data_IF_853992756159
#
_entry.id   IF_853992756159
#
_cell.length_a   1.000
_cell.length_b   1.000
_cell.length_c   1.000
_cell.angle_alpha   90.00
_cell.angle_beta   90.00
_cell.angle_gamma   90.00
#
_symmetry.space_group_name_H-M   'P 1'
#
loop_
_entity.id
_entity.type
_entity.pdbx_description
1 polymer ?
#
# COMPACT_ATOMS: atom_id res chain seq x y z
N UNK A 1 5.43 25.13 -0.58
CA UNK A 1 5.22 24.61 -0.24
C UNK A 1 3.95 23.94 0.64
N UNK A 2 2.95 23.64 0.47
CA UNK A 2 1.59 23.33 1.25
C UNK A 2 0.83 22.09 1.09
N UNK A 3 1.78 20.77 1.12
CA UNK A 3 1.34 19.61 0.66
C UNK A 3 2.17 18.57 0.72
N UNK A 4 1.91 17.47 1.63
CA UNK A 4 2.36 16.26 2.01
C UNK A 4 1.62 14.91 1.43
N UNK A 5 2.56 14.60 0.95
CA UNK A 5 1.96 13.15 0.43
C UNK A 5 2.89 12.15 1.14
N UNK A 6 1.99 10.81 1.77
CA UNK A 6 2.48 9.92 2.85
C UNK A 6 2.80 8.83 1.79
N UNK A 7 3.45 7.51 2.24
CA UNK A 7 3.14 6.47 2.34
C UNK A 7 2.93 5.89 3.73
N UNK A 8 2.28 4.80 3.41
CA UNK A 8 1.53 4.15 4.45
C UNK A 8 2.46 3.39 5.28
N UNK A 9 2.68 2.06 4.86
CA UNK A 9 3.74 1.12 5.55
C UNK A 9 4.77 1.46 5.47
N UNK A 10 5.38 1.24 6.72
CA UNK A 10 6.88 1.66 7.08
C UNK A 10 6.98 2.93 7.60
N UNK A 11 5.79 4.10 7.49
CA UNK A 11 6.05 5.49 7.12
C UNK A 11 5.04 5.81 8.17
N UNK A 12 3.47 5.48 8.42
CA UNK A 12 2.87 6.05 9.19
C UNK A 12 2.37 5.32 10.27
N UNK A 13 2.16 3.62 9.75
CA UNK A 13 2.08 2.53 10.51
C UNK A 13 2.74 1.33 9.89
N UNK A 14 3.07 0.24 10.65
CA UNK A 14 3.25 -1.54 10.02
C UNK A 14 2.14 -2.34 10.58
N UNK A 15 2.03 -3.35 9.84
CA UNK A 15 2.08 -4.66 10.51
C UNK A 15 2.91 -5.42 11.13
N UNK A 16 2.41 -5.85 12.36
CA UNK A 16 3.10 -6.85 13.07
C UNK A 16 2.52 -8.26 12.77
N UNK A 17 4.09 -9.02 12.93
CA UNK A 17 3.25 -10.67 12.62
C UNK A 17 3.49 -10.88 11.17
N UNK A 18 3.95 -9.73 10.37
CA UNK A 18 4.03 -10.56 9.12
C UNK A 18 5.29 -11.06 8.38
N UNK A 19 5.09 -11.92 8.24
CA UNK A 19 6.12 -12.80 7.56
C UNK A 19 6.66 -12.19 7.04
N UNK A 20 8.35 -12.32 6.23
CA UNK A 20 9.14 -11.66 5.17
C UNK A 20 8.94 -11.33 4.07
N UNK A 21 8.16 -12.61 3.77
CA UNK A 21 7.22 -12.55 2.52
C UNK A 21 6.09 -12.85 2.23
N UNK A 22 4.95 -11.98 1.46
CA UNK A 22 3.50 -12.46 1.70
C UNK A 22 3.09 -13.57 0.82
N UNK A 23 4.22 -13.96 0.17
CA UNK A 23 4.05 -15.04 -0.46
C UNK A 23 3.84 -16.58 0.26
N UNK A 24 4.23 -16.43 1.43
CA UNK A 24 3.87 -17.47 2.61
C UNK A 24 2.85 -18.05 2.85
N UNK A 25 1.69 -16.76 2.93
CA UNK A 25 0.46 -16.59 3.10
C UNK A 25 -0.46 -17.44 2.61
N UNK A 26 -0.23 -17.39 0.85
CA UNK A 26 -1.22 -17.72 -0.18
C UNK A 26 -1.78 -18.99 -0.29
N UNK A 27 -1.16 -19.79 0.16
CA UNK A 27 -2.01 -20.94 0.38
C UNK A 27 -2.75 -21.77 1.39
N UNK A 28 -2.27 -21.04 2.48
CA UNK A 28 -2.96 -21.07 3.95
C UNK A 28 -4.06 -20.18 3.85
N UNK A 29 -4.13 -19.14 3.02
CA UNK A 29 -5.36 -18.41 3.03
C UNK A 29 -6.18 -19.23 1.71
N UNK A 30 -5.67 -19.75 0.30
CA UNK A 30 -6.76 -20.08 0.28
C UNK A 30 -7.13 -21.69 0.82
N UNK A 31 -6.48 -22.34 1.07
CA UNK A 31 -6.98 -23.32 2.15
C UNK A 31 -7.63 -22.92 3.57
N UNK A 32 -8.02 -21.79 4.02
CA UNK A 32 -8.79 -20.95 4.72
C UNK A 32 -9.98 -20.71 3.99
N UNK A 33 -9.86 -19.71 2.43
CA UNK A 33 -11.24 -20.03 1.65
C UNK A 33 -12.01 -20.94 1.33
N UNK A 34 -10.78 -22.41 0.84
CA UNK A 34 -11.89 -23.67 0.63
C UNK A 34 -12.71 -23.70 1.80
N UNK A 35 -12.55 -23.85 2.99
CA UNK A 35 -12.80 -24.70 4.21
C UNK A 35 -13.80 -23.87 4.45
N UNK A 36 -13.40 -22.51 4.72
CA UNK A 36 -14.92 -20.91 5.06
C UNK A 36 -16.02 -21.44 4.18
N UNK A 37 -15.84 -21.83 2.81
CA UNK A 37 -16.86 -21.18 1.96
C UNK A 37 -17.40 -22.87 1.63
N UNK A 38 -17.09 -23.60 1.59
CA UNK A 38 -17.46 -25.49 1.64
C UNK A 38 -16.70 -25.85 -0.13
N UNK A 39 -16.04 -24.70 -0.49
CA UNK A 39 -15.54 -25.19 -2.15
C UNK A 39 -14.66 -25.97 -2.49
N UNK A 40 -15.33 -27.01 -3.40
CA UNK A 40 -15.21 -28.22 -3.95
C UNK A 40 -13.71 -28.06 -4.85
N UNK A 41 -13.27 -27.77 -3.90
CA UNK A 41 -11.50 -27.33 -4.40
C UNK A 41 -10.27 -28.40 -4.49
N UNK A 42 -10.00 -28.90 -5.37
CA UNK A 42 -9.53 -30.19 -5.58
C UNK A 42 -8.20 -29.63 -5.04
N UNK A 43 -6.87 -30.36 -4.40
CA UNK A 43 -5.36 -29.55 -3.95
C UNK A 43 -4.35 -29.19 -5.24
N UNK A 44 -5.08 -29.91 -6.44
CA UNK A 44 -4.26 -29.20 -7.67
C UNK A 44 -4.61 -28.19 -7.86
N UNK A 45 -5.87 -27.38 -8.00
CA UNK A 45 -6.67 -25.62 -8.65
C UNK A 45 -6.47 -25.46 -7.26
N UNK A 46 -6.16 -26.10 -6.08
CA UNK A 46 -5.60 -24.80 -5.39
C UNK A 46 -4.21 -24.52 -5.67
N UNK A 47 -3.39 -25.32 -5.88
CA UNK A 47 -2.05 -24.95 -5.72
C UNK A 47 -1.83 -24.11 -7.15
N UNK A 48 -2.45 -24.44 -8.21
CA UNK A 48 -2.88 -23.53 -9.68
C UNK A 48 -2.99 -22.22 -9.15
N UNK A 49 -4.47 -21.60 -8.62
CA UNK A 49 -4.68 -20.61 -7.79
C UNK A 49 -3.49 -19.82 -6.87
N UNK A 50 -2.77 -20.29 -6.04
CA UNK A 50 -1.33 -20.26 -5.90
C UNK A 50 -0.13 -19.18 -6.42
N UNK A 51 -0.33 -20.78 -7.76
CA UNK A 51 0.65 -19.82 -8.25
C UNK A 51 0.74 -19.08 -9.23
N UNK A 52 -0.68 -18.72 -9.97
CA UNK A 52 -1.08 -17.74 -10.49
C UNK A 52 -1.08 -16.13 -9.31
N UNK A 53 -1.43 -16.73 -8.38
CA UNK A 53 -1.13 -15.25 -7.27
C UNK A 53 -0.14 -14.97 -7.11
N UNK A 54 0.37 -15.39 -7.03
CA UNK A 54 2.37 -15.55 -7.06
C UNK A 54 2.76 -14.77 -8.37
N UNK A 55 2.22 -14.81 -9.48
CA UNK A 55 2.62 -14.74 -10.67
C UNK A 55 2.58 -12.96 -10.52
N UNK A 56 1.30 -12.64 -9.60
CA UNK A 56 0.90 -11.07 -9.94
C UNK A 56 1.43 -10.25 -8.41
N UNK A 57 2.69 -11.27 -7.53
CA UNK A 57 3.28 -10.58 -6.51
C UNK A 57 4.58 -9.83 -7.46
N UNK A 58 4.43 -8.54 -7.37
CA UNK A 58 5.97 -7.66 -7.80
C UNK A 58 7.22 -8.00 -7.03
N UNK A 59 7.18 -8.71 -6.18
CA UNK A 59 8.37 -9.15 -5.71
C UNK A 59 8.97 -10.31 -6.52
N UNK A 60 8.03 -11.24 -7.37
CA UNK A 60 8.33 -12.51 -8.70
C UNK A 60 7.81 -11.74 -9.44
N UNK A 61 7.40 -10.83 -10.31
CA UNK A 61 7.58 -10.54 -11.48
C UNK A 61 7.26 -8.85 -11.56
N UNK A 62 8.05 -7.99 -11.59
CA UNK A 62 8.54 -6.98 -11.74
C UNK A 62 7.15 -6.13 -12.40
N UNK A 63 6.63 -5.21 -11.42
CA UNK A 63 5.54 -4.43 -12.15
C UNK A 63 5.13 -2.80 -11.89
N UNK A 64 5.14 -2.36 -12.66
CA UNK A 64 4.36 -1.08 -12.35
C UNK A 64 2.86 -0.46 -12.41
N UNK A 65 2.38 -1.36 -13.49
CA UNK A 65 0.75 -1.48 -13.10
C UNK A 65 0.10 -1.87 -12.39
N UNK A 66 -0.66 -1.44 -11.72
CA UNK A 66 -1.76 -2.19 -10.74
C UNK A 66 -2.35 -3.45 -11.16
N UNK A 67 -3.08 -4.30 -10.52
CA UNK A 67 -4.33 -4.61 -10.86
C UNK A 67 -5.97 -4.91 -9.89
N UNK A 68 -7.20 -4.73 -10.00
CA UNK A 68 -7.88 -4.87 -9.20
C UNK A 68 -7.70 -6.06 -8.38
N UNK A 69 -8.28 -6.27 -6.76
CA UNK A 69 -8.77 -7.61 -6.40
C UNK A 69 -9.60 -8.83 -7.12
N UNK A 70 -10.27 -7.94 -7.99
CA UNK A 70 -11.43 -8.87 -9.00
C UNK A 70 -10.63 -9.49 -9.85
N UNK A 71 -9.99 -8.63 -11.02
CA UNK A 71 -8.51 -9.02 -11.76
C UNK A 71 -8.11 -10.41 -11.55
N UNK A 72 -7.37 -9.78 -10.17
CA UNK A 72 -6.18 -11.00 -9.90
C UNK A 72 -7.30 -11.99 -9.28
N UNK A 73 -7.57 -12.26 -8.44
CA UNK A 73 -8.71 -13.57 -7.94
C UNK A 73 -9.98 -14.21 -9.40
N UNK A 74 -9.89 -13.31 -10.10
CA UNK A 74 -10.57 -13.42 -11.50
C UNK A 74 -9.70 -14.91 -11.76
N UNK A 75 -8.62 -14.36 -12.37
CA UNK A 75 -7.61 -15.12 -13.01
C UNK A 75 -6.93 -16.46 -12.27
N UNK A 76 -6.84 -15.99 -10.92
CA UNK A 76 -6.64 -17.46 -10.20
C UNK A 76 -7.58 -18.34 -9.76
N UNK A 77 -9.15 -17.96 -10.30
CA UNK A 77 -10.05 -19.32 -10.19
C UNK A 77 -10.29 -19.54 -11.64
N UNK A 78 -9.92 -18.86 -12.70
CA UNK A 78 -10.50 -19.48 -13.98
C UNK A 78 -10.35 -20.40 -14.18
N UNK A 79 -9.82 -21.36 -13.45
CA UNK A 79 -9.66 -22.85 -13.97
C UNK A 79 -10.99 -23.63 -13.04
N UNK A 80 -11.70 -23.02 -12.03
CA UNK A 80 -13.08 -23.39 -11.56
C UNK A 80 -14.38 -23.82 -12.21
N UNK A 81 -14.18 -25.12 -11.55
CA UNK A 81 -15.41 -25.86 -12.48
C UNK A 81 -16.72 -25.80 -11.80
N UNK A 82 -16.66 -24.82 -10.78
CA UNK A 82 -18.26 -24.84 -10.16
C UNK A 82 -18.73 -23.12 -9.85
N UNK A 83 -19.93 -23.33 -9.22
CA UNK A 83 -20.01 -21.80 -8.80
C UNK A 83 -20.24 -21.43 -7.53
N UNK A 84 -19.12 -19.90 -7.49
CA UNK A 84 -18.36 -19.56 -6.47
C UNK A 84 -18.87 -17.99 -6.67
N UNK A 85 -18.90 -17.19 -5.24
CA UNK A 85 -18.97 -15.56 -5.34
C UNK A 85 -17.48 -15.17 -5.44
N UNK A 86 -16.95 -14.08 -5.86
CA UNK A 86 -15.25 -14.12 -6.37
C UNK A 86 -15.51 -13.09 -4.61
N UNK A 87 -16.16 -12.14 -4.43
CA UNK A 87 -16.09 -11.53 -3.07
C UNK A 87 -15.83 -12.16 -1.55
N UNK A 88 -16.89 -13.16 -1.96
CA UNK A 88 -16.88 -14.44 -0.69
C UNK A 88 -14.70 -14.73 -0.55
N UNK A 89 -14.99 -15.22 -1.80
CA UNK A 89 -13.58 -16.06 -1.64
C UNK A 89 -12.25 -14.86 -1.65
N UNK A 90 -12.64 -13.64 -2.17
CA UNK A 90 -11.23 -12.50 -1.56
C UNK A 90 -11.32 -12.62 0.20
N UNK A 91 -12.58 -12.38 0.46
CA UNK A 91 -12.81 -11.72 1.95
C UNK A 91 -12.21 -12.70 2.52
N UNK A 92 -12.51 -14.12 2.61
CA UNK A 92 -11.78 -15.28 3.07
C UNK A 92 -10.53 -15.42 2.86
N UNK A 93 -9.96 -15.28 2.04
CA UNK A 93 -8.71 -15.38 2.17
C UNK A 93 -7.99 -14.62 2.18
N UNK A 94 -8.42 -12.80 2.90
CA UNK A 94 -7.43 -12.13 3.61
C UNK A 94 -7.97 -12.07 5.03
N UNK A 95 -9.50 -12.27 5.45
CA UNK A 95 -9.67 -13.43 6.96
C UNK A 95 -8.50 -14.02 7.51
N UNK A 96 -7.77 -14.94 6.86
CA UNK A 96 -6.82 -15.82 7.29
C UNK A 96 -5.26 -15.04 7.15
N UNK A 97 -5.33 -14.01 7.47
CA UNK A 97 -3.88 -13.36 7.26
C UNK A 97 -3.55 -12.54 8.49
N UNK A 98 -4.66 -12.31 9.14
CA UNK A 98 -4.47 -12.05 11.13
C UNK A 98 -3.75 -10.76 11.31
N UNK A 99 -3.65 -9.68 10.04
CA UNK A 99 -2.71 -8.56 9.94
C UNK A 99 -3.08 -7.70 11.50
N UNK A 100 -1.92 -7.21 12.01
CA UNK A 100 -2.24 -6.52 13.10
C UNK A 100 -1.59 -5.25 12.68
N UNK A 101 -2.41 -4.04 12.86
CA UNK A 101 -1.81 -2.64 12.53
C UNK A 101 -1.09 -2.23 13.53
N UNK A 102 0.17 -1.56 13.30
CA UNK A 102 0.87 -0.55 14.42
C UNK A 102 0.72 0.34 13.90
N UNK A 103 -0.06 1.47 14.49
CA UNK A 103 0.24 2.63 13.93
C UNK A 103 1.13 3.39 15.10
N UNK A 104 2.19 3.90 14.28
CA UNK A 104 3.56 4.76 15.19
C UNK A 104 3.22 5.72 15.81
N UNK A 105 3.64 5.89 17.24
CA UNK A 105 2.86 7.06 18.01
C UNK A 105 3.68 8.45 17.65
N UNK A 106 4.27 8.54 16.98
CA UNK A 106 4.30 9.86 16.07
C UNK A 106 2.97 10.28 14.94
N UNK A 107 2.57 9.24 14.52
CA UNK A 107 1.90 9.34 13.36
C UNK A 107 0.85 10.56 13.04
N UNK A 108 0.02 10.15 14.42
CA UNK A 108 -1.00 10.87 14.66
C UNK A 108 -0.89 12.12 15.01
N UNK A 109 0.21 12.98 16.07
CA UNK A 109 0.46 14.04 16.66
C UNK A 109 0.69 14.60 15.34
N UNK A 110 1.92 14.23 14.60
CA UNK A 110 2.30 14.89 13.24
C UNK A 110 1.25 15.31 12.35
N UNK A 111 0.59 14.49 12.29
CA UNK A 111 -0.98 14.73 11.12
C UNK A 111 -1.60 15.58 12.02
N UNK A 112 -2.09 15.93 13.23
CA UNK A 112 -3.01 16.93 13.57
C UNK A 112 -2.02 18.13 13.57
N UNK A 113 -0.57 18.30 13.57
CA UNK A 113 0.33 19.22 14.40
C UNK A 113 -0.37 19.80 12.08
N UNK A 114 0.33 19.06 11.40
CA UNK A 114 0.06 19.32 10.03
C UNK A 114 -1.36 19.88 9.66
N UNK A 115 -2.19 19.95 9.49
CA UNK A 115 -3.10 20.19 9.64
C UNK A 115 -4.08 21.49 10.03
N UNK A 116 -3.44 21.54 11.30
CA UNK A 116 -3.19 22.56 12.17
C UNK A 116 -2.47 24.16 11.55
N UNK A 117 -1.60 23.84 10.44
CA UNK A 117 -0.87 24.48 9.55
C UNK A 117 -1.52 24.58 8.47
N UNK A 118 -2.73 24.24 8.32
CA UNK A 118 -3.06 24.45 6.78
C UNK A 118 -2.81 23.46 5.73
N UNK A 119 -1.72 22.44 5.99
CA UNK A 119 -0.82 21.42 5.23
C UNK A 119 -2.35 20.78 4.89
N UNK A 120 -2.04 20.78 3.39
CA UNK A 120 -3.21 19.11 2.40
C UNK A 120 -2.37 18.13 3.32
N UNK A 121 -2.71 16.81 3.38
CA UNK A 121 -2.32 15.92 3.53
C UNK A 121 -2.92 14.72 2.69
N UNK A 122 -2.21 13.84 1.97
CA UNK A 122 -2.43 12.70 0.77
C UNK A 122 -1.23 11.72 1.26
N UNK A 123 -2.05 10.24 0.65
CA UNK A 123 -1.35 9.46 0.49
C UNK A 123 -1.17 8.76 -0.90
N UNK A 124 0.08 8.72 -0.82
CA UNK A 124 0.04 7.22 -2.08
C UNK A 124 1.04 6.21 -1.53
N UNK A 125 0.08 5.27 -1.94
CA UNK A 125 0.64 3.62 -1.36
C UNK A 125 -0.01 2.59 -1.83
N UNK A 126 1.64 1.75 -1.89
CA UNK A 126 1.14 0.03 -2.56
C UNK A 126 0.12 -0.71 -2.23
N UNK A 127 -0.91 -1.39 -2.30
CA UNK A 127 -1.24 -2.06 -1.38
C UNK A 127 -1.02 -3.65 -1.78
N UNK A 128 -0.93 -4.26 -0.59
CA UNK A 128 -0.75 -6.04 -1.19
C UNK A 128 -1.55 -6.32 -2.45
N UNK A 129 -0.74 -7.19 -2.90
CA UNK A 129 -1.93 -8.13 -4.39
C UNK A 129 -3.23 -8.57 -3.72
N UNK A 130 -3.71 -8.05 -4.76
CA UNK A 130 -5.30 -8.48 -4.78
C UNK A 130 -6.27 -8.10 -3.13
N UNK A 131 -5.87 -7.10 -2.72
CA UNK A 131 -5.92 -6.96 -1.37
C UNK A 131 -7.06 -5.57 -1.56
N UNK A 132 -8.20 -5.53 -1.48
CA UNK A 132 -9.44 -4.63 -1.42
C UNK A 132 -8.55 -3.25 -0.70
N UNK A 133 -8.73 -2.13 -1.13
CA UNK A 133 -8.46 -0.97 -0.40
C UNK A 133 -9.21 -1.13 0.48
N UNK A 134 -10.81 -1.16 0.88
CA UNK A 134 -10.99 -0.51 1.60
C UNK A 134 -10.96 -1.70 2.86
N UNK A 135 -10.84 -2.80 2.76
CA UNK A 135 -10.06 -3.20 3.75
C UNK A 135 -8.32 -3.30 3.74
N UNK A 136 -7.62 -2.84 3.30
CA UNK A 136 -6.47 -2.20 3.42
C UNK A 136 -6.72 -0.45 4.39
N UNK A 137 -7.77 0.00 4.09
CA UNK A 137 -7.91 1.45 4.35
C UNK A 137 -8.53 0.67 6.42
N UNK A 138 -9.09 -0.57 6.57
CA UNK A 138 -9.51 -0.48 7.95
C UNK A 138 -8.68 -1.07 8.94
N UNK A 139 -7.68 -1.55 8.00
CA UNK A 139 -6.10 -1.45 8.91
C UNK A 139 -6.14 -0.13 9.94
N UNK A 140 -6.34 1.01 9.37
CA UNK A 140 -5.77 2.43 10.09
C UNK A 140 -6.80 3.69 10.38
N UNK A 141 -7.91 2.98 10.67
CA UNK A 141 -9.23 3.90 10.74
C UNK A 141 -8.91 5.84 11.98
N UNK A 142 -8.00 5.09 12.18
CA UNK A 142 -7.48 6.58 12.90
C UNK A 142 -6.30 7.80 12.15
N UNK A 143 -6.27 7.18 11.09
CA UNK A 143 -5.50 7.96 10.08
C UNK A 143 -6.19 8.80 9.16
N UNK A 144 -7.39 8.25 9.02
CA UNK A 144 -8.07 8.35 7.64
C UNK A 144 -8.90 9.64 7.72
N UNK A 145 -8.95 10.37 8.74
CA UNK A 145 -9.68 11.53 9.00
C UNK A 145 -8.33 12.52 8.80
N UNK A 146 -7.42 12.60 8.93
CA UNK A 146 -6.20 13.48 8.48
C UNK A 146 -6.44 13.66 6.70
N UNK A 147 -6.37 12.54 6.18
CA UNK A 147 -6.07 12.67 4.86
C UNK A 147 -7.36 13.45 3.75
N UNK A 148 -6.74 14.48 2.95
CA UNK A 148 -7.83 14.99 1.98
C UNK A 148 -7.86 13.96 1.01
N UNK A 149 -6.77 13.34 1.10
CA UNK A 149 -7.18 12.52 -0.28
C UNK A 149 -6.34 11.33 -0.43
N UNK A 150 -6.82 9.75 -0.19
CA UNK A 150 -6.15 8.72 -0.25
C UNK A 150 -5.97 8.06 -1.74
N UNK A 151 -4.95 8.03 -2.15
CA UNK A 151 -4.57 7.50 -3.15
C UNK A 151 -3.57 6.12 -2.90
N UNK A 152 -4.16 4.91 -3.89
CA UNK A 152 -3.70 3.56 -3.62
C UNK A 152 -2.98 3.02 -4.91
N UNK A 153 -2.09 2.11 -5.08
CA UNK A 153 -1.75 1.78 -6.13
C UNK A 153 -3.03 0.94 -7.15
N UNK A 154 -3.97 0.39 -6.44
CA UNK A 154 -5.24 -0.08 -6.98
C UNK A 154 -6.20 1.17 -7.34
N UNK A 155 -6.14 2.29 -6.95
CA UNK A 155 -6.89 3.78 -7.27
C UNK A 155 -6.40 4.24 -8.34
N UNK A 156 -4.85 4.19 -8.56
CA UNK A 156 -4.54 5.15 -9.75
C UNK A 156 -4.07 3.91 -10.41
N UNK A 157 -4.16 2.53 -10.46
CA UNK A 157 -3.79 1.85 -11.16
C UNK A 157 -2.32 1.62 -11.76
N UNK A 158 -1.73 1.83 -10.99
CA UNK A 158 -0.36 2.16 -11.08
C UNK A 158 0.61 1.46 -9.64
N UNK A 159 1.79 0.99 -9.65
CA UNK A 159 2.38 1.36 -8.40
C UNK A 159 3.43 2.31 -8.15
N UNK A 160 4.37 2.46 -7.14
CA UNK A 160 5.46 3.07 -7.21
C UNK A 160 6.41 2.18 -7.97
N UNK A 161 7.27 2.93 -8.40
CA UNK A 161 7.64 4.22 -8.47
C UNK A 161 7.15 4.93 -9.95
N UNK A 162 6.09 4.55 -10.60
CA UNK A 162 5.35 5.15 -11.09
C UNK A 162 4.58 6.18 -11.18
N UNK A 163 4.88 7.62 -11.74
CA UNK A 163 4.36 8.82 -11.16
C UNK A 163 2.78 9.13 -10.77
N UNK A 164 1.97 8.32 -11.73
CA UNK A 164 1.14 8.60 -12.47
C UNK A 164 -0.37 8.94 -10.84
N UNK A 165 0.03 8.42 -9.26
CA UNK A 165 -0.58 8.39 -8.05
C UNK A 165 -0.31 10.14 -8.00
N UNK A 166 1.14 10.64 -8.17
CA UNK A 166 1.49 11.70 -7.72
C UNK A 166 1.21 12.73 -8.73
N UNK A 167 0.57 12.23 -10.10
CA UNK A 167 0.21 13.31 -11.14
C UNK A 167 -1.66 13.40 -10.99
N UNK A 168 -2.24 12.66 -10.09
CA UNK A 168 -3.86 12.40 -10.22
C UNK A 168 -4.02 13.68 -9.30
N UNK A 169 -3.07 13.46 -7.83
CA UNK A 169 -3.12 14.07 -6.35
C UNK A 169 -3.12 15.71 -6.99
N UNK A 170 -1.85 15.99 -7.82
CA UNK A 170 -1.49 17.38 -8.54
C UNK A 170 -2.56 17.71 -9.69
N UNK A 171 -2.98 17.00 -10.18
CA UNK A 171 -3.93 17.54 -11.00
C UNK A 171 -4.78 17.72 -10.16
N UNK A 172 -5.56 16.91 -9.20
CA UNK A 172 -6.77 17.50 -8.29
C UNK A 172 -6.97 18.28 -7.25
N UNK A 173 -5.31 18.99 -7.09
CA UNK A 173 -5.54 20.25 -6.02
C UNK A 173 -4.54 21.23 -7.06
N UNK A 174 -4.28 21.22 -8.21
CA UNK A 174 -3.95 22.48 -8.87
C UNK A 174 -2.84 22.67 -8.62
N UNK A 175 -1.65 21.36 -8.08
CA UNK A 175 -0.25 22.02 -7.83
C UNK A 175 0.70 21.80 -8.66
N UNK A 176 1.85 22.34 -8.87
CA UNK A 176 3.04 21.90 -9.48
C UNK A 176 4.44 21.35 -8.60
N UNK A 177 5.08 20.57 -9.23
CA UNK A 177 6.15 19.34 -8.02
C UNK A 177 6.28 20.19 -6.95
N UNK A 178 6.79 21.43 -7.32
CA UNK A 178 7.48 22.27 -6.08
C UNK A 178 6.59 22.83 -4.93
N UNK A 179 5.27 22.16 -5.24
CA UNK A 179 4.31 22.20 -3.98
C UNK A 179 4.34 21.15 -2.96
N UNK A 180 4.68 19.96 -3.40
CA UNK A 180 4.76 18.26 -2.78
C UNK A 180 5.90 18.15 -1.82
N UNK A 181 5.77 17.78 -1.10
CA UNK A 181 6.98 16.87 -0.08
C UNK A 181 6.42 15.91 -0.44
N UNK A 182 7.61 14.58 -0.76
CA UNK A 182 6.64 13.08 -0.67
C UNK A 182 7.34 12.29 0.43
N UNK A 183 6.96 11.67 1.15
CA UNK A 183 7.62 11.30 2.54
C UNK A 183 7.23 9.45 2.52
N UNK A 184 8.21 9.17 2.63
CA UNK A 184 8.16 7.24 2.36
C UNK A 184 9.39 6.95 3.11
N UNK A 185 9.51 5.51 3.35
CA UNK A 185 10.92 4.82 3.71
C UNK A 185 11.33 3.47 2.79
N UNK A 186 10.84 3.69 1.68
CA UNK A 186 11.56 2.33 0.81
C UNK A 186 12.07 3.42 -0.45
N UNK A 187 12.96 2.67 -1.29
CA UNK A 187 13.85 3.33 -1.86
C UNK A 187 12.60 3.73 -3.42
N UNK A 188 11.75 2.76 -3.43
CA UNK A 188 10.24 3.15 -4.36
C UNK A 188 9.75 4.43 -4.32
N UNK A 189 9.78 4.74 -3.11
CA UNK A 189 9.40 6.30 -2.84
C UNK A 189 10.18 7.67 -2.94
N UNK A 190 11.91 7.33 -2.88
CA UNK A 190 12.64 8.45 -3.50
C UNK A 190 12.34 8.52 -4.53
N UNK A 191 12.37 7.64 -5.68
CA UNK A 191 11.87 7.19 -7.38
C UNK A 191 10.66 7.63 -7.85
N UNK A 192 9.83 7.87 -6.96
CA UNK A 192 8.21 8.24 -7.60
C UNK A 192 8.57 9.62 -7.28
N UNK A 193 8.90 10.34 -6.38
CA UNK A 193 9.41 11.39 -6.08
C UNK A 193 10.28 12.02 -7.13
N UNK A 194 11.62 11.76 -7.31
CA UNK A 194 12.75 11.79 -8.73
C UNK A 194 11.38 11.71 -9.89
N UNK A 195 11.04 10.69 -10.23
CA UNK A 195 10.54 10.85 -11.48
C UNK A 195 9.23 11.92 -11.64
N UNK A 196 8.36 12.17 -10.30
CA UNK A 196 7.63 13.51 -10.53
C UNK A 196 8.81 14.47 -10.56
N UNK A 197 9.48 14.94 -10.10
CA UNK A 197 10.07 16.32 -9.75
C UNK A 197 10.03 16.91 -8.58
N UNK A 198 9.62 16.39 -7.39
CA UNK A 198 9.00 16.79 -6.42
C UNK A 198 10.07 16.20 -5.53
N UNK A 199 10.19 17.28 -4.11
CA UNK A 199 10.86 17.39 -2.97
C UNK A 199 11.02 15.88 -2.25
N UNK A 200 11.38 15.20 -1.63
CA UNK A 200 11.12 13.87 -1.14
C UNK A 200 12.35 13.48 0.61
N UNK A 201 11.54 13.28 1.70
CA UNK A 201 12.39 12.78 2.62
C UNK A 201 11.81 11.31 2.36
N UNK A 202 13.19 10.63 3.03
CA UNK A 202 13.18 9.47 3.79
C UNK A 202 13.08 8.85 4.82
N UNK A 203 12.21 8.36 5.53
CA UNK A 203 11.75 8.00 7.22
C UNK A 203 12.86 7.01 7.03
N UNK A 204 14.24 6.97 7.82
CA UNK A 204 14.48 5.95 8.15
C UNK A 204 14.65 5.51 9.63
N UNK A 205 13.43 4.80 9.99
CA UNK A 205 12.88 4.74 11.31
C UNK A 205 13.63 3.57 11.90
N UNK A 206 14.74 2.91 11.10
CA UNK A 206 15.65 1.43 11.83
C UNK A 206 17.10 1.88 11.36
N UNK A 207 16.76 3.48 11.47
CA UNK A 207 18.13 3.80 11.25
C UNK A 207 19.32 2.85 9.95
N UNK A 208 19.00 2.40 9.12
CA UNK A 208 19.76 1.78 7.99
C UNK A 208 21.22 2.80 7.53
N UNK A 209 21.00 3.73 7.18
CA UNK A 209 21.60 4.46 6.99
C UNK A 209 21.81 4.79 5.35
N UNK A 210 20.81 4.18 4.54
CA UNK A 210 20.14 3.98 3.47
C UNK A 210 20.45 5.46 2.83
N UNK A 211 20.61 5.75 1.36
CA UNK A 211 20.84 6.91 0.76
C UNK A 211 20.55 6.46 -0.61
N UNK A 212 19.25 6.78 -1.26
CA UNK A 212 18.63 6.75 -2.34
C UNK A 212 18.72 8.12 -3.27
N UNK A 213 19.44 8.71 -2.61
CA UNK A 213 19.41 10.46 -3.18
C UNK A 213 18.43 10.81 -3.37
N UNK A 214 17.61 11.11 -1.93
CA UNK A 214 16.23 11.55 -0.82
C UNK A 214 17.34 13.36 -0.89
N UNK A 215 15.80 14.44 -0.60
CA UNK A 215 16.47 15.65 -0.10
C UNK A 215 17.10 15.55 1.34
N UNK A 216 16.00 15.00 1.92
CA UNK A 216 16.13 14.86 3.18
C UNK A 216 15.89 13.41 4.22
N UNK A 217 16.47 13.18 5.17
CA UNK A 217 16.69 11.81 5.43
C UNK A 217 16.03 12.51 6.92
N UNK A 218 14.66 11.49 7.79
CA UNK A 218 14.41 11.74 8.95
C UNK A 218 14.05 10.17 9.85
N UNK A 219 14.58 10.60 11.31
CA UNK A 219 14.12 9.15 11.79
C UNK A 219 12.72 9.04 12.57
N UNK A 220 11.68 9.76 12.35
CA UNK A 220 10.69 9.92 12.93
C UNK A 220 9.87 11.39 12.37
N UNK A 221 8.46 11.37 12.34
CA UNK A 221 7.36 12.60 12.01
C UNK A 221 7.83 13.91 13.17
N UNK A 222 8.41 13.66 14.00
CA UNK A 222 8.50 14.77 14.84
C UNK A 222 9.29 16.27 14.09
N UNK A 223 8.77 17.02 14.17
CA UNK A 223 9.37 18.49 13.55
C UNK A 223 9.55 18.42 11.85
N UNK A 224 8.64 17.59 11.41
CA UNK A 224 8.30 17.30 9.81
C UNK A 224 8.11 18.52 9.05
N UNK A 225 7.18 19.62 9.93
CA UNK A 225 6.71 20.68 9.58
C UNK A 225 7.95 21.90 9.34
N UNK A 226 9.39 21.49 9.48
CA UNK A 226 10.50 21.89 9.90
C UNK A 226 10.71 22.27 8.20
N UNK A 227 10.38 20.65 7.34
CA UNK A 227 10.80 20.79 6.01
C UNK A 227 10.15 21.45 5.18
N UNK A 228 9.05 21.94 5.31
CA UNK A 228 8.33 22.80 4.59
C UNK A 228 8.30 23.98 3.97
#
# INVERSE_FOLDING_TARGET
MNTIVFDIGGTLMEYRNMPYVWLDYYEGAFNHARERLSLPLSDAQLAESVAVLREFNPKVNYREVDYTPEHIFGKAAEHWDFKFDLNEVISAFFENMKLTPYIYPDSVPALERLKALGITICTLTDVATGMPDELHRSYFPELLPYFDMYVSSISCGMRKPNPKGLEDIAEHFGLCAEDILFVGDEKKDIMVSKRFGCRCALIDRKNSGADYGQDFTIKDLNGIEKLL
#
